data_IF_964207277721
#
_entry.id   IF_964207277721
#
_cell.length_a   1.000
_cell.length_b   1.000
_cell.length_c   1.000
_cell.angle_alpha   90.00
_cell.angle_beta   90.00
_cell.angle_gamma   90.00
#
_symmetry.space_group_name_H-M   'P 1'
#
loop_
_entity.id
_entity.type
_entity.pdbx_description
1 polymer ?
#
# COMPACT_ATOMS: atom_id res chain seq x y z
N UNK A 1 0.39 37.36 -8.46
CA UNK A 1 0.27 36.08 -9.44
C UNK A 1 1.65 35.25 -9.05
N UNK A 2 1.46 34.57 -8.25
CA UNK A 2 2.58 33.27 -7.96
C UNK A 2 2.51 32.15 -9.30
N UNK A 3 3.85 31.63 -9.91
CA UNK A 3 3.75 30.48 -10.86
C UNK A 3 3.45 29.47 -10.15
N UNK A 4 2.58 28.62 -10.67
CA UNK A 4 2.53 26.88 -9.92
C UNK A 4 3.52 26.25 -10.40
N UNK A 5 4.28 26.08 -9.75
CA UNK A 5 5.78 25.20 -9.54
C UNK A 5 5.41 24.01 -9.96
N UNK A 6 5.09 23.19 -11.03
CA UNK A 6 5.22 21.94 -11.72
C UNK A 6 6.52 21.08 -11.17
N UNK A 7 5.52 20.46 -10.45
CA UNK A 7 6.90 19.30 -9.07
C UNK A 7 7.20 18.32 -10.52
N UNK A 8 8.46 18.67 -10.39
CA UNK A 8 9.04 17.14 -11.42
C UNK A 8 9.21 15.87 -10.54
N UNK A 9 8.53 14.73 -10.98
CA UNK A 9 9.15 13.85 -10.22
C UNK A 9 10.51 13.24 -10.77
N UNK A 10 11.22 13.21 -9.86
CA UNK A 10 13.03 12.48 -10.10
C UNK A 10 12.48 11.19 -9.66
N UNK A 11 11.51 10.51 -10.77
CA UNK A 11 11.55 9.22 -10.55
C UNK A 11 12.80 8.61 -11.65
N UNK A 12 14.08 7.69 -10.84
CA UNK A 12 14.36 6.38 -11.55
C UNK A 12 13.60 5.42 -12.24
N UNK A 13 13.92 5.28 -13.68
CA UNK A 13 13.15 4.87 -14.69
C UNK A 13 12.32 3.15 -13.88
N UNK A 14 13.10 2.67 -12.88
CA UNK A 14 12.11 1.80 -12.45
C UNK A 14 12.01 1.20 -11.15
N UNK A 15 12.50 2.35 -10.63
CA UNK A 15 12.14 1.80 -8.97
C UNK A 15 10.50 2.54 -8.66
N UNK A 16 9.64 2.78 -9.13
CA UNK A 16 8.23 2.90 -9.31
C UNK A 16 7.44 1.15 -9.35
N UNK A 17 7.47 0.78 -10.32
CA UNK A 17 7.27 -0.79 -10.68
C UNK A 17 7.95 -1.91 -10.24
N UNK A 18 9.07 -1.76 -9.81
CA UNK A 18 9.64 -2.67 -8.69
C UNK A 18 8.68 -2.05 -7.17
N UNK A 19 8.79 -0.84 -6.97
CA UNK A 19 7.91 -0.81 -5.57
C UNK A 19 6.31 -1.44 -5.42
N UNK A 20 5.92 -1.53 -6.82
CA UNK A 20 4.72 -1.74 -6.93
C UNK A 20 4.47 -3.09 -7.04
N UNK A 21 5.35 -4.26 -7.48
CA UNK A 21 5.52 -5.55 -7.64
C UNK A 21 5.76 -5.43 -5.81
N UNK A 22 6.62 -5.01 -5.17
CA UNK A 22 6.68 -5.49 -3.70
C UNK A 22 5.55 -5.38 -2.97
N UNK A 23 5.14 -3.96 -3.36
CA UNK A 23 4.20 -4.03 -2.52
C UNK A 23 2.44 -4.79 -2.60
N UNK A 24 2.56 -5.41 -4.11
CA UNK A 24 1.44 -6.28 -4.16
C UNK A 24 2.12 -7.72 -3.62
N UNK A 25 2.71 -7.86 -3.46
CA UNK A 25 3.36 -9.00 -2.77
C UNK A 25 2.99 -9.01 -1.17
N UNK A 26 3.82 -7.69 -0.49
CA UNK A 26 3.23 -7.50 1.05
C UNK A 26 2.05 -7.69 1.05
N UNK A 27 1.08 -7.11 0.54
CA UNK A 27 -0.17 -6.96 0.29
C UNK A 27 -1.30 -7.89 0.26
N UNK A 28 -0.14 -8.94 -0.23
CA UNK A 28 -0.99 -10.37 -0.78
C UNK A 28 -1.94 -11.20 0.19
N UNK A 29 -1.35 -10.78 1.37
CA UNK A 29 -1.49 -11.82 2.75
C UNK A 29 -2.74 -11.39 3.84
N UNK A 30 -2.70 -10.17 3.44
CA UNK A 30 -3.26 -8.95 4.20
C UNK A 30 -4.79 -9.06 3.38
N UNK A 31 -5.52 -9.13 5.13
CA UNK A 31 -6.85 -9.08 5.53
C UNK A 31 -7.75 -7.79 5.32
N UNK A 32 -8.24 -7.50 3.59
CA UNK A 32 -8.43 -6.61 2.94
C UNK A 32 -10.13 -5.89 3.35
N UNK A 33 -10.50 -4.78 3.14
CA UNK A 33 -11.75 -4.00 3.41
C UNK A 33 -12.46 -4.72 2.36
N UNK A 34 -13.84 -4.25 1.91
CA UNK A 34 -14.82 -4.48 0.75
C UNK A 34 -15.06 -3.13 0.82
N UNK A 35 -15.01 -2.95 -0.54
CA UNK A 35 -15.27 -1.04 -1.11
C UNK A 35 -16.30 -1.69 -2.06
N UNK A 36 -17.70 -0.60 -1.96
CA UNK A 36 -19.26 -0.85 -2.60
C UNK A 36 -18.55 -0.55 -4.49
N UNK A 37 -18.66 -1.42 -5.10
CA UNK A 37 -18.40 -1.16 -6.64
C UNK A 37 -16.99 -1.51 -6.77
N UNK A 38 -16.10 -2.41 -6.10
CA UNK A 38 -14.45 -3.41 -6.35
C UNK A 38 -15.16 -4.36 -5.85
N UNK A 39 -14.81 -5.29 -6.98
CA UNK A 39 -15.04 -6.40 -6.68
C UNK A 39 -14.25 -7.68 -5.97
N UNK A 40 -13.06 -6.68 -5.85
CA UNK A 40 -11.84 -7.61 -4.79
C UNK A 40 -11.77 -6.40 -3.54
N UNK A 41 -11.08 -6.58 -2.39
CA UNK A 41 -11.21 -6.76 -1.54
C UNK A 41 -9.48 -5.97 -1.42
N UNK A 42 -9.79 -4.54 -0.58
CA UNK A 42 -8.28 -3.76 -0.56
C UNK A 42 -7.30 -4.13 0.32
N UNK A 43 -6.30 -4.25 0.67
CA UNK A 43 -5.83 -4.46 2.15
C UNK A 43 -5.21 -3.44 2.60
N UNK A 44 -5.28 -2.49 1.45
CA UNK A 44 -3.84 -1.41 2.05
C UNK A 44 -4.21 -0.54 0.59
N UNK A 45 -3.12 0.78 0.85
CA UNK A 45 -2.86 2.06 0.13
C UNK A 45 -1.48 2.07 0.69
N UNK A 46 -0.24 2.44 -0.13
CA UNK A 46 0.82 2.45 -0.22
C UNK A 46 1.02 4.06 -0.62
N UNK A 47 2.08 5.06 -0.30
CA UNK A 47 2.13 6.57 -0.62
C UNK A 47 3.91 6.67 -0.67
N UNK A 48 4.31 6.51 -1.21
CA UNK A 48 5.72 6.07 -0.98
C UNK A 48 6.71 5.54 -0.30
N UNK A 49 7.09 5.80 1.04
CA UNK A 49 7.29 5.39 2.10
C UNK A 49 6.82 4.95 3.30
N UNK A 50 5.18 5.48 3.05
CA UNK A 50 4.07 5.02 4.05
C UNK A 50 2.88 4.29 3.64
N UNK A 51 2.57 3.57 4.46
CA UNK A 51 1.90 1.95 4.58
C UNK A 51 0.57 2.40 5.25
N UNK A 52 -0.49 2.54 4.54
CA UNK A 52 -2.13 2.53 5.17
C UNK A 52 -2.56 1.14 5.39
N UNK A 53 -2.74 0.46 6.42
CA UNK A 53 -3.60 -0.46 5.73
C UNK A 53 -4.87 -0.73 6.08
N UNK A 54 -5.65 -1.14 5.48
CA UNK A 54 -7.25 -1.30 5.84
C UNK A 54 -7.62 -2.39 6.09
N UNK A 55 -8.71 -2.52 7.38
CA UNK A 55 -9.38 -3.53 7.89
C UNK A 55 -10.91 -2.70 8.25
N UNK A 56 -11.53 -3.84 8.14
CA UNK A 56 -13.27 -3.60 8.66
C UNK A 56 -13.01 -3.89 10.22
N UNK A 57 -11.91 -4.29 11.31
CA UNK A 57 -11.97 -4.51 12.40
C UNK A 57 -10.36 -4.98 12.94
N UNK A 58 -10.72 -4.06 14.21
CA UNK A 58 -9.61 -3.85 14.98
C UNK A 58 -8.89 -5.71 14.99
N UNK A 59 -9.33 -6.79 14.79
CA UNK A 59 -9.14 -8.08 14.87
C UNK A 59 -8.46 -8.73 13.57
N UNK A 60 -9.19 -8.04 12.39
CA UNK A 60 -8.21 -8.01 11.33
C UNK A 60 -7.15 -7.02 10.81
N UNK A 61 -7.08 -5.94 11.31
CA UNK A 61 -6.01 -5.21 11.50
C UNK A 61 -4.84 -5.51 12.34
N UNK A 62 -5.01 -6.02 13.27
CA UNK A 62 -4.11 -6.72 14.25
C UNK A 62 -3.33 -7.64 13.33
N UNK A 63 -4.70 -8.43 12.70
CA UNK A 63 -3.91 -9.74 11.75
C UNK A 63 -3.27 -9.69 10.34
N UNK A 64 -3.57 -8.90 9.87
CA UNK A 64 -2.87 -7.73 8.67
C UNK A 64 -1.44 -7.31 9.08
N UNK A 65 -1.43 -6.75 10.09
CA UNK A 65 -0.26 -5.99 10.54
C UNK A 65 0.48 -7.37 11.12
N UNK A 66 0.36 -8.51 11.93
CA UNK A 66 1.40 -9.67 11.85
C UNK A 66 1.67 -10.03 10.55
N UNK A 67 1.27 -10.14 9.51
CA UNK A 67 1.44 -10.68 8.02
C UNK A 67 2.84 -9.76 7.90
N UNK A 68 2.13 -8.46 7.79
CA UNK A 68 3.01 -7.48 7.48
C UNK A 68 4.40 -6.94 8.24
N UNK A 69 4.83 -7.36 9.68
CA UNK A 69 5.84 -7.75 10.13
C UNK A 69 6.44 -8.90 9.58
N UNK A 70 5.77 -9.93 9.82
CA UNK A 70 6.96 -11.32 9.44
C UNK A 70 7.19 -11.30 7.71
N UNK A 71 6.32 -10.29 7.05
CA UNK A 71 6.86 -10.02 5.44
C UNK A 71 8.46 -9.43 5.83
N UNK A 72 8.08 -8.36 6.91
CA UNK A 72 9.35 -7.08 6.82
C UNK A 72 11.04 -7.47 7.32
N UNK A 73 10.26 -9.10 7.66
CA UNK A 73 11.81 -10.02 8.48
C UNK A 73 12.67 -10.59 7.80
N UNK A 74 12.33 -10.67 6.08
CA UNK A 74 12.68 -11.37 5.14
C UNK A 74 14.07 -10.49 4.78
#
# INVERSE_FOLDING_TARGET
MAPIRKLRSIGICGFPVMLYFYINDILKDAIGVEVPGIVQKIPGLFFADDAVLLADSEKNSQKSLDVIIACSYF
#
